data_IF_552360039444
#
_entry.id   IF_552360039444
#
_cell.length_a   1.000
_cell.length_b   1.000
_cell.length_c   1.000
_cell.angle_alpha   90.00
_cell.angle_beta   90.00
_cell.angle_gamma   90.00
#
_symmetry.space_group_name_H-M   'P 1'
#
loop_
_entity.id
_entity.type
_entity.pdbx_description
1 polymer ?
#
# COMPACT_ATOMS: atom_id res chain seq x y z
N UNK A 1 -16.19 9.36 -9.30
CA UNK A 1 -16.17 7.61 -8.52
C UNK A 1 -15.25 7.30 -7.80
N UNK A 2 -13.81 7.53 -7.93
CA UNK A 2 -13.01 7.42 -6.98
C UNK A 2 -13.31 7.58 -5.51
N UNK A 3 -13.71 9.00 -4.78
CA UNK A 3 -14.22 9.22 -3.72
C UNK A 3 -14.92 7.87 -3.39
N UNK A 4 -15.83 7.29 -3.93
CA UNK A 4 -16.53 6.04 -3.08
C UNK A 4 -15.90 4.73 -3.45
N UNK A 5 -15.01 4.41 -3.78
CA UNK A 5 -14.50 3.38 -3.78
C UNK A 5 -13.06 3.32 -1.82
N UNK A 6 -12.76 4.50 -1.87
CA UNK A 6 -12.32 4.90 -1.09
C UNK A 6 -12.97 4.91 0.43
N UNK A 7 -14.40 5.81 0.68
CA UNK A 7 -15.39 5.45 1.83
C UNK A 7 -15.60 3.63 1.66
N UNK A 8 -15.88 2.76 0.94
CA UNK A 8 -16.15 1.42 0.86
C UNK A 8 -15.16 0.60 1.57
N UNK A 9 -13.94 1.09 0.90
CA UNK A 9 -12.80 0.36 1.88
C UNK A 9 -12.08 1.17 3.68
N UNK A 10 -13.08 2.15 3.89
CA UNK A 10 -12.88 2.54 4.97
C UNK A 10 -14.20 1.61 6.20
N UNK A 11 -15.29 1.17 5.15
CA UNK A 11 -15.94 0.20 6.35
C UNK A 11 -15.29 -1.13 6.35
N UNK A 12 -14.72 -1.53 5.15
CA UNK A 12 -14.29 -2.95 4.99
C UNK A 12 -12.63 -3.19 5.92
N UNK A 13 -12.70 -2.04 7.06
CA UNK A 13 -10.71 -2.03 7.03
C UNK A 13 -10.72 -2.66 8.74
N UNK A 14 -11.90 -1.89 9.19
CA UNK A 14 -12.60 -3.00 11.10
C UNK A 14 -14.07 -3.25 11.24
N UNK A 15 -14.28 -4.39 11.24
CA UNK A 15 -15.89 -3.93 10.77
C UNK A 15 -16.47 -4.57 12.32
N UNK A 16 -15.20 -5.65 13.09
CA UNK A 16 -15.70 -5.83 14.58
C UNK A 16 -15.95 -4.49 15.53
N UNK A 17 -14.49 -3.77 14.99
CA UNK A 17 -14.55 -2.59 16.01
C UNK A 17 -15.56 -1.58 15.63
N UNK A 18 -16.26 -1.42 14.67
CA UNK A 18 -17.38 -0.60 14.31
C UNK A 18 -18.47 -1.22 15.32
N UNK A 19 -18.65 -2.34 15.21
CA UNK A 19 -19.56 -3.11 15.83
C UNK A 19 -19.32 -3.05 17.15
N UNK A 20 -18.09 -3.10 17.59
CA UNK A 20 -18.14 -2.54 19.36
C UNK A 20 -18.32 -0.99 19.74
N UNK A 21 -17.80 -0.61 18.64
CA UNK A 21 -18.32 1.15 19.33
C UNK A 21 -19.80 1.39 18.99
N UNK A 22 -20.26 0.94 18.24
CA UNK A 22 -22.18 1.16 18.12
C UNK A 22 -22.79 0.23 19.42
N UNK A 23 -22.25 -0.61 19.62
CA UNK A 23 -22.53 -0.89 21.13
C UNK A 23 -22.43 0.36 22.47
N UNK A 24 -21.63 0.85 22.36
CA UNK A 24 -21.20 1.96 23.11
C UNK A 24 -22.29 3.10 23.82
N UNK A 25 -22.18 3.36 22.22
CA UNK A 25 -23.40 4.88 22.24
C UNK A 25 -24.80 4.41 22.69
N UNK A 26 -25.54 3.46 23.35
CA UNK A 26 -26.59 2.76 23.51
C UNK A 26 -26.79 2.88 24.85
N UNK A 27 -26.25 3.34 25.67
CA UNK A 27 -26.72 3.13 27.48
C UNK A 27 -26.07 4.46 28.23
N UNK A 28 -27.28 5.01 28.43
CA UNK A 28 -27.73 5.53 30.03
C UNK A 28 -27.11 5.22 30.85
N UNK A 29 -26.11 4.97 32.00
CA UNK A 29 -26.27 4.52 33.24
C UNK A 29 -25.53 2.85 32.98
N UNK A 30 -24.50 2.87 32.61
CA UNK A 30 -23.42 1.55 32.92
C UNK A 30 -22.54 1.92 33.90
N UNK A 31 -22.50 0.52 35.20
CA UNK A 31 -21.28 0.10 36.18
C UNK A 31 -20.16 0.87 35.66
N UNK A 32 -19.31 1.32 36.24
CA UNK A 32 -17.63 1.65 36.11
C UNK A 32 -17.10 0.66 35.70
N UNK A 33 -17.37 -1.01 36.35
CA UNK A 33 -16.67 -1.78 36.18
C UNK A 33 -17.21 -2.83 34.41
N UNK A 34 -18.64 -2.46 33.95
CA UNK A 34 -19.15 -2.59 32.45
C UNK A 34 -18.76 -2.09 31.47
N UNK A 35 -17.44 -0.66 31.31
CA UNK A 35 -17.47 0.10 30.95
C UNK A 35 -15.82 -0.14 30.89
N UNK A 36 -15.11 -1.45 31.81
CA UNK A 36 -13.74 -1.33 31.39
C UNK A 36 -14.03 -2.92 31.06
N UNK A 37 -14.41 -3.53 30.68
CA UNK A 37 -14.84 -4.76 30.24
C UNK A 37 -15.34 -4.52 28.81
N UNK A 38 -16.00 -3.33 28.90
CA UNK A 38 -16.58 -2.93 26.71
C UNK A 38 -15.24 -2.08 26.65
N UNK A 39 -14.14 -1.46 27.06
CA UNK A 39 -13.05 -1.11 26.80
C UNK A 39 -12.37 -2.35 26.69
N UNK A 40 -11.59 -2.83 27.15
CA UNK A 40 -10.69 -4.10 27.19
C UNK A 40 -11.40 -4.96 25.61
N UNK A 41 -12.64 -5.27 25.75
CA UNK A 41 -13.20 -6.21 24.55
C UNK A 41 -12.88 -4.82 22.69
N UNK A 42 -13.30 -3.83 22.94
CA UNK A 42 -12.45 -3.00 21.91
C UNK A 42 -11.35 -3.08 21.70
N UNK A 43 -10.06 -3.18 22.71
CA UNK A 43 -8.75 -3.30 22.46
C UNK A 43 -8.50 -4.17 21.78
N UNK A 44 -9.06 -5.89 22.75
CA UNK A 44 -8.70 -7.10 22.31
C UNK A 44 -8.93 -7.05 20.37
N UNK A 45 -10.49 -6.42 20.17
CA UNK A 45 -10.86 -6.27 18.99
C UNK A 45 -9.99 -5.88 18.01
N UNK A 46 -9.49 -4.63 18.33
CA UNK A 46 -8.32 -4.01 17.74
C UNK A 46 -7.05 -4.49 17.28
N UNK A 47 -6.63 -5.08 18.90
CA UNK A 47 -5.38 -6.08 18.22
C UNK A 47 -5.50 -7.22 17.07
N UNK A 48 -6.23 -7.75 17.69
CA UNK A 48 -6.85 -8.94 16.51
C UNK A 48 -6.72 -8.99 15.04
N UNK A 49 -7.33 -7.71 15.08
CA UNK A 49 -7.89 -6.90 13.53
C UNK A 49 -6.50 -6.70 12.85
N UNK A 50 -5.75 -5.56 13.65
CA UNK A 50 -4.76 -5.05 13.49
C UNK A 50 -3.70 -6.03 12.95
N UNK A 51 -3.37 -7.65 14.22
CA UNK A 51 -2.64 -8.39 13.72
C UNK A 51 -2.68 -9.12 12.60
N UNK A 52 -4.51 -9.67 12.50
CA UNK A 52 -4.77 -10.64 11.09
C UNK A 52 -4.34 -9.51 9.61
N UNK A 53 -4.71 -7.97 9.54
CA UNK A 53 -4.09 -7.23 8.41
C UNK A 53 -2.58 -7.36 8.57
N UNK A 54 -1.91 -7.01 9.21
CA UNK A 54 0.03 -7.20 9.67
C UNK A 54 0.27 -8.44 9.02
N UNK A 55 -0.55 -9.83 9.37
CA UNK A 55 0.01 -10.90 8.39
C UNK A 55 -0.08 -10.80 7.25
N UNK A 56 -1.69 -10.16 6.66
CA UNK A 56 -1.96 -10.30 5.18
C UNK A 56 -1.05 -9.45 4.57
N UNK A 57 -0.48 -8.41 5.15
CA UNK A 57 0.29 -7.13 4.38
C UNK A 57 1.72 -7.85 3.81
N UNK A 58 2.33 -9.33 5.34
CA UNK A 58 3.25 -9.56 5.49
C UNK A 58 3.71 -10.68 4.25
N UNK A 59 2.30 -11.04 4.03
CA UNK A 59 2.15 -11.79 2.78
C UNK A 59 2.49 -11.02 1.22
N UNK A 60 2.17 -10.07 0.78
CA UNK A 60 2.81 -9.16 0.10
C UNK A 60 3.74 -8.42 0.02
N UNK A 61 4.81 -9.01 1.18
CA UNK A 61 6.42 -8.64 0.77
C UNK A 61 6.81 -8.66 -0.48
N UNK A 62 7.03 -9.49 -0.76
CA UNK A 62 7.72 -10.09 -2.10
C UNK A 62 6.90 -8.90 -3.31
N UNK A 63 5.38 -9.11 -3.29
CA UNK A 63 4.87 -8.15 -4.27
C UNK A 63 5.46 -6.56 -4.27
N UNK A 64 5.64 -6.24 -3.24
CA UNK A 64 5.92 -4.85 -2.74
C UNK A 64 7.19 -4.86 -3.71
N UNK A 65 8.35 -5.52 -3.27
CA UNK A 65 9.39 -5.24 -4.26
C UNK A 65 9.15 -5.04 -5.89
N UNK A 66 8.14 -5.17 -6.71
CA UNK A 66 7.57 -5.02 -7.55
C UNK A 66 7.98 -3.81 -8.07
N UNK A 67 7.79 -2.40 -7.02
CA UNK A 67 7.51 -1.18 -7.29
C UNK A 67 9.04 -0.62 -7.35
N UNK A 68 9.87 -0.77 -7.16
CA UNK A 68 11.23 -0.86 -7.11
C UNK A 68 12.48 -1.75 -7.73
N UNK A 69 11.73 -2.42 -8.16
CA UNK A 69 12.29 -4.20 -8.81
C UNK A 69 11.70 -5.03 -9.94
N UNK A 70 10.72 -4.06 -11.15
CA UNK A 70 10.34 -4.90 -11.85
C UNK A 70 11.34 -5.48 -12.68
N UNK A 71 12.17 -5.02 -12.65
CA UNK A 71 13.46 -5.58 -13.83
C UNK A 71 13.94 -7.13 -13.15
N UNK A 72 13.78 -7.52 -11.92
CA UNK A 72 14.33 -8.71 -11.76
C UNK A 72 13.59 -9.66 -10.66
N UNK A 73 12.09 -8.85 -10.26
CA UNK A 73 11.07 -10.01 -9.69
C UNK A 73 10.39 -11.12 -11.01
N UNK A 74 10.59 -12.00 -9.85
CA UNK A 74 9.84 -13.05 -11.04
C UNK A 74 8.53 -13.27 -10.95
N UNK A 75 7.22 -13.66 -11.90
CA UNK A 75 6.05 -13.60 -11.67
C UNK A 75 5.16 -14.34 -10.49
N UNK A 76 6.01 -15.50 -10.44
CA UNK A 76 5.70 -16.73 -9.29
C UNK A 76 5.83 -16.13 -7.87
N UNK A 77 6.64 -14.91 -7.66
CA UNK A 77 6.56 -14.12 -6.21
C UNK A 77 5.65 -13.44 -6.20
N UNK A 78 4.86 -12.75 -7.10
CA UNK A 78 4.00 -11.81 -7.08
C UNK A 78 2.64 -12.58 -6.39
N UNK A 79 2.08 -12.40 -5.14
CA UNK A 79 1.09 -12.49 -4.44
C UNK A 79 -0.07 -11.50 -4.89
N UNK A 80 -1.07 -11.87 -5.67
CA UNK A 80 -2.10 -11.32 -6.80
C UNK A 80 -3.47 -11.20 -5.94
N UNK A 81 -3.47 -11.98 -5.20
CA UNK A 81 -5.02 -12.21 -4.76
C UNK A 81 -5.63 -11.22 -3.89
N UNK A 82 -4.78 -9.98 -3.41
CA UNK A 82 -5.73 -8.53 -3.08
C UNK A 82 -5.79 -7.94 -4.29
N UNK A 83 -5.63 -8.27 -5.24
CA UNK A 83 -5.38 -7.65 -6.86
C UNK A 83 -6.39 -7.75 -7.55
N UNK A 84 -7.52 -8.68 -7.66
CA UNK A 84 -7.84 -9.64 -8.26
C UNK A 84 -8.59 -8.60 -8.98
N UNK A 85 -9.54 -7.52 -8.65
CA UNK A 85 -10.18 -6.26 -8.89
C UNK A 85 -9.08 -5.03 -10.20
N UNK A 86 -8.43 -5.63 -10.34
CA UNK A 86 -7.00 -4.95 -11.40
C UNK A 86 -7.34 -4.80 -12.74
N UNK A 87 -8.43 -6.05 -13.05
CA UNK A 87 -8.36 -6.88 -14.42
C UNK A 87 -6.96 -6.65 -15.42
N UNK A 88 -6.18 -7.60 -14.26
CA UNK A 88 -4.21 -7.55 -14.95
C UNK A 88 -4.02 -8.57 -15.64
N UNK A 89 -4.89 -9.45 -16.42
CA UNK A 89 -4.95 -11.06 -17.22
C UNK A 89 -3.27 -11.08 -17.90
N UNK A 90 -2.76 -9.90 -18.53
CA UNK A 90 -1.72 -9.67 -19.20
C UNK A 90 -0.64 -9.19 -18.55
N UNK A 91 -0.07 -9.49 -17.01
CA UNK A 91 0.94 -8.89 -15.97
C UNK A 91 1.71 -9.58 -16.32
N UNK A 92 1.46 -10.70 -16.35
CA UNK A 92 2.88 -11.72 -17.13
C UNK A 92 3.37 -11.61 -18.40
N UNK A 93 2.69 -11.64 -19.21
CA UNK A 93 3.46 -10.97 -20.43
C UNK A 93 3.86 -9.88 -20.80
N UNK A 94 3.42 -8.82 -20.23
CA UNK A 94 3.84 -7.34 -19.88
C UNK A 94 5.15 -7.50 -19.40
N UNK A 95 4.96 -8.31 -18.03
CA UNK A 95 6.35 -8.51 -17.52
C UNK A 95 7.63 -8.71 -17.98
N UNK A 96 7.06 -9.98 -19.09
CA UNK A 96 8.12 -9.96 -19.71
C UNK A 96 9.08 -9.35 -20.70
N UNK A 97 8.24 -8.94 -21.76
CA UNK A 97 8.54 -7.60 -22.63
C UNK A 97 8.91 -6.41 -21.86
N UNK A 98 8.91 -6.31 -20.48
CA UNK A 98 9.60 -5.02 -19.92
C UNK A 98 10.73 -5.31 -19.02
N UNK A 99 10.96 -6.54 -19.05
CA UNK A 99 12.07 -7.19 -18.43
C UNK A 99 13.28 -7.53 -19.72
N UNK A 100 12.85 -7.87 -20.87
CA UNK A 100 13.56 -7.52 -21.97
C UNK A 100 13.96 -6.41 -22.53
N UNK A 101 13.64 -5.25 -22.11
CA UNK A 101 14.25 -3.57 -22.42
C UNK A 101 14.82 -3.02 -21.56
N UNK A 102 16.18 -2.81 -22.28
CA UNK A 102 17.53 -2.69 -21.45
C UNK A 102 16.96 -1.10 -21.43
N UNK A 103 15.97 -0.20 -22.17
CA UNK A 103 15.43 0.83 -21.34
C UNK A 103 15.12 1.11 -20.08
N UNK A 104 14.11 0.45 -19.94
CA UNK A 104 13.33 0.26 -19.11
C UNK A 104 14.29 -0.11 -17.62
N UNK A 105 14.58 -1.27 -18.34
CA UNK A 105 15.73 -2.17 -16.90
C UNK A 105 16.69 -0.75 -16.23
N UNK A 106 17.07 -0.10 -17.32
CA UNK A 106 17.99 1.03 -17.03
C UNK A 106 17.95 1.78 -16.27
N UNK A 107 16.47 2.61 -17.00
CA UNK A 107 15.59 3.56 -15.57
C UNK A 107 15.31 2.98 -14.19
N UNK A 108 14.79 2.06 -14.24
CA UNK A 108 14.96 1.45 -12.98
C UNK A 108 15.78 1.29 -11.92
N UNK A 109 17.08 0.79 -12.58
CA UNK A 109 18.41 1.40 -11.92
C UNK A 109 18.90 2.40 -11.42
N UNK A 110 18.75 3.44 -12.48
CA UNK A 110 18.60 4.63 -12.10
C UNK A 110 18.09 5.49 -11.25
N UNK A 111 16.89 5.21 -11.27
CA UNK A 111 15.49 5.38 -9.98
C UNK A 111 16.20 4.99 -8.70
N UNK A 112 16.71 3.86 -8.94
CA UNK A 112 17.57 3.03 -7.83
C UNK A 112 18.46 3.66 -6.93
N UNK A 113 19.62 3.92 -7.75
CA UNK A 113 20.92 4.89 -7.54
C UNK A 113 20.41 6.39 -7.24
N UNK A 114 19.55 7.53 -7.85
CA UNK A 114 18.64 8.40 -7.40
C UNK A 114 18.18 8.10 -5.66
N UNK A 115 17.34 7.31 -5.67
CA UNK A 115 16.72 7.55 -4.17
C UNK A 115 18.20 6.67 -3.05
N UNK A 116 18.86 6.37 -3.32
CA UNK A 116 20.06 6.34 -2.47
C UNK A 116 21.00 7.49 -2.10
N UNK A 117 21.00 8.52 -3.54
CA UNK A 117 21.87 9.75 -3.34
C UNK A 117 21.01 10.43 -1.95
N UNK A 118 19.27 10.86 -2.24
CA UNK A 118 18.49 11.18 -1.84
C UNK A 118 18.44 11.04 -0.79
N UNK A 119 18.77 9.55 -0.35
CA UNK A 119 18.68 9.22 1.63
C UNK A 119 19.97 9.50 2.21
N UNK A 120 21.03 9.77 1.39
CA UNK A 120 22.56 9.87 1.84
C UNK A 120 22.63 11.41 1.92
N UNK A 121 21.82 11.98 1.04
CA UNK A 121 21.54 13.52 1.35
C UNK A 121 20.45 14.18 2.76
N UNK A 122 19.53 13.33 2.90
CA UNK A 122 18.82 13.63 3.63
C UNK A 122 19.40 13.15 5.23
N UNK A 123 20.37 12.30 5.14
CA UNK A 123 21.00 11.82 6.52
C UNK A 123 21.84 13.26 6.78
N UNK A 124 23.07 13.95 6.00
CA UNK A 124 23.67 14.75 5.83
C UNK A 124 23.72 16.40 5.53
N UNK A 125 22.22 16.85 5.43
CA UNK A 125 21.66 18.06 4.95
C UNK A 125 20.00 17.89 5.27
N UNK A 126 19.77 19.19 6.16
CA UNK A 126 18.26 18.83 6.43
C UNK A 126 17.31 19.26 5.12
N UNK A 127 17.21 18.79 3.76
CA UNK A 127 17.05 19.12 2.52
C UNK A 127 15.99 18.12 2.21
N UNK A 128 15.30 17.89 2.43
CA UNK A 128 13.82 17.02 2.03
C UNK A 128 13.47 17.04 0.81
N UNK A 129 14.28 16.30 -0.40
CA UNK A 129 14.04 16.02 -1.36
C UNK A 129 13.13 14.65 -1.23
N UNK A 130 11.69 14.73 -2.21
CA UNK A 130 10.86 13.50 -1.92
C UNK A 130 10.67 12.43 -2.57
N UNK A 131 11.40 11.45 -2.32
CA UNK A 131 11.54 10.34 -2.57
C UNK A 131 10.48 9.48 -3.79
N UNK A 132 9.06 9.76 -2.94
CA UNK A 132 7.97 9.57 -3.64
C UNK A 132 7.78 10.23 -5.23
N UNK A 133 8.00 11.20 -5.09
CA UNK A 133 8.31 11.91 -6.61
C UNK A 133 8.78 11.44 -7.66
N UNK A 134 9.41 10.81 -7.65
CA UNK A 134 11.01 9.99 -8.10
C UNK A 134 10.26 9.05 -8.93
N UNK A 135 9.82 8.03 -7.54
CA UNK A 135 9.21 6.70 -7.89
C UNK A 135 8.13 7.25 -8.91
N UNK A 136 7.13 7.51 -8.80
CA UNK A 136 5.94 7.97 -9.45
C UNK A 136 6.15 8.61 -10.79
N UNK A 137 7.27 9.51 -11.16
CA UNK A 137 7.83 10.01 -12.44
C UNK A 137 8.09 8.59 -13.10
N UNK A 138 9.35 8.01 -12.25
CA UNK A 138 9.18 6.88 -12.99
C UNK A 138 8.69 5.62 -13.22
N UNK A 139 7.57 5.48 -12.70
CA UNK A 139 5.92 4.71 -13.08
C UNK A 139 5.27 5.17 -14.61
N UNK A 140 5.14 6.58 -14.09
CA UNK A 140 4.07 7.42 -15.29
C UNK A 140 4.93 7.40 -16.47
N UNK A 141 6.22 7.53 -16.69
CA UNK A 141 7.09 7.07 -17.91
C UNK A 141 6.75 6.56 -18.57
N UNK A 142 6.34 4.99 -18.32
CA UNK A 142 6.28 3.89 -18.80
C UNK A 142 5.15 3.95 -19.69
N UNK A 143 5.35 3.52 -21.16
CA UNK A 143 4.53 3.54 -22.09
C UNK A 143 2.96 2.58 -21.75
N UNK A 144 2.07 3.25 -22.67
CA UNK A 144 0.66 2.40 -21.82
C UNK A 144 0.26 1.35 -22.30
N UNK A 145 1.36 0.78 -23.71
CA UNK A 145 1.35 -0.76 -23.85
C UNK A 145 2.01 -1.87 -22.08
N UNK A 146 2.33 -1.18 -21.08
CA UNK A 146 2.25 -1.79 -20.10
C UNK A 146 1.45 -1.39 -18.93
N UNK A 147 0.29 -0.98 -19.45
CA UNK A 147 -0.59 -0.77 -18.27
C UNK A 147 -1.22 -1.45 -17.00
N UNK A 148 -0.81 -3.12 -17.42
CA UNK A 148 -0.82 -3.79 -16.56
C UNK A 148 -0.17 -3.45 -14.83
N UNK A 149 1.02 -3.15 -15.68
CA UNK A 149 2.29 -3.17 -14.33
C UNK A 149 1.88 -1.98 -14.39
N UNK A 150 1.42 -0.62 -14.84
CA UNK A 150 1.34 0.73 -13.95
C UNK A 150 -0.04 0.13 -13.11
N UNK A 151 -1.32 -0.72 -13.81
CA UNK A 151 -2.37 -0.69 -13.05
C UNK A 151 -2.23 -1.72 -11.52
N UNK A 152 -1.07 -1.83 -11.32
CA UNK A 152 -0.50 -2.88 -10.19
C UNK A 152 0.54 -2.05 -9.04
N UNK A 153 1.34 -1.48 -10.23
CA UNK A 153 2.24 -0.26 -9.45
C UNK A 153 1.55 0.76 -8.73
N UNK A 154 0.41 1.53 -8.97
CA UNK A 154 -0.39 2.10 -8.58
C UNK A 154 -1.60 2.19 -7.66
N UNK A 155 -1.70 0.52 -7.90
CA UNK A 155 -2.37 0.54 -6.57
C UNK A 155 -1.94 -0.05 -5.78
N UNK A 156 -0.66 -0.43 -5.70
CA UNK A 156 0.60 -0.93 -4.49
C UNK A 156 0.86 0.86 -3.73
N UNK A 157 1.09 1.44 -4.43
CA UNK A 157 1.52 2.73 -3.95
C UNK A 157 0.27 3.51 -3.44
N UNK A 158 -1.00 3.16 -3.93
CA UNK A 158 -2.02 3.71 -3.17
C UNK A 158 -2.44 3.33 -1.94
N UNK A 159 -2.22 2.05 -1.80
CA UNK A 159 -2.28 1.27 -0.20
C UNK A 159 -1.29 2.11 0.86
N UNK A 160 -0.09 2.47 0.10
CA UNK A 160 0.63 3.01 0.65
C UNK A 160 1.09 4.72 0.91
N UNK A 161 1.25 4.48 -0.08
CA UNK A 161 2.32 6.13 -0.06
C UNK A 161 0.56 7.72 0.05
N UNK A 162 -0.54 6.76 -0.33
CA UNK A 162 -1.86 7.81 -0.08
C UNK A 162 -2.29 8.13 1.28
N UNK A 163 -1.72 7.06 2.36
CA UNK A 163 -2.04 7.80 3.70
C UNK A 163 -0.82 8.29 4.76
N UNK A 164 0.04 8.40 3.81
CA UNK A 164 1.49 9.38 4.19
C UNK A 164 1.43 10.44 3.59
N UNK A 165 0.71 10.33 2.82
CA UNK A 165 0.14 12.19 2.35
C UNK A 165 -0.74 13.13 3.11
N UNK A 166 -1.53 12.14 3.30
CA UNK A 166 -2.65 12.59 3.87
C UNK A 166 -2.13 12.54 5.60
N UNK A 167 -1.40 12.34 6.36
CA UNK A 167 -0.90 12.13 7.69
C UNK A 167 0.39 13.43 7.73
N UNK A 168 0.52 14.32 6.96
CA UNK A 168 1.21 14.97 6.27
C UNK A 168 1.22 16.70 6.16
N UNK A 169 -0.34 16.45 5.98
CA UNK A 169 -1.20 18.01 5.67
C UNK A 169 -2.05 17.70 6.78
N UNK A 170 -1.58 17.85 8.42
CA UNK A 170 -2.49 18.56 9.87
C UNK A 170 -1.68 18.94 10.45
#
# INVERSE_FOLDING_TARGET
MFSKTILLQKTQVLPKLEKNIKNLDVQEKRNEEKVIDDFISIMDSLIQEFSARFSQFKELSETFKFIMHPDVISFDKLNLSQFDWLEIEELEMQLIDFQSSSIWIQKFIETRKKLELIEAERLTSNTSKNISNEILETWNSIPDAFNCLKKLAYAILTIFCLRVIIFRDK
#
